data_IF_479741256634
#
_entry.id   IF_479741256634
#
_cell.length_a   1.000
_cell.length_b   1.000
_cell.length_c   1.000
_cell.angle_alpha   90.00
_cell.angle_beta   90.00
_cell.angle_gamma   90.00
#
_symmetry.space_group_name_H-M   'P 1'
#
loop_
_entity.id
_entity.type
_entity.pdbx_description
1 polymer ?
#
# COMPACT_ATOMS: atom_id res chain seq x y z
N UNK A 1 -8.73 15.91 -9.02
CA UNK A 1 -8.94 14.21 -9.26
C UNK A 1 -9.95 13.84 -9.83
N UNK A 2 -11.30 15.23 -9.90
CA UNK A 2 -12.65 14.33 -10.40
C UNK A 2 -12.36 14.51 -11.91
N UNK A 3 -11.78 15.35 -12.77
CA UNK A 3 -11.61 15.39 -13.97
C UNK A 3 -11.16 14.60 -14.79
N UNK A 4 -9.53 13.76 -13.92
CA UNK A 4 -9.26 12.64 -14.35
C UNK A 4 -9.90 11.40 -13.94
N UNK A 5 -10.68 11.16 -13.37
CA UNK A 5 -11.68 10.04 -12.58
C UNK A 5 -12.75 10.00 -14.14
N UNK A 6 -13.05 10.90 -15.20
CA UNK A 6 -14.45 11.01 -15.24
C UNK A 6 -13.88 10.25 -17.26
N UNK A 7 -12.28 10.61 -17.28
CA UNK A 7 -12.26 10.18 -18.29
C UNK A 7 -12.07 8.49 -18.59
N UNK A 8 -11.98 8.05 -19.43
CA UNK A 8 -12.32 6.39 -19.63
C UNK A 8 -10.60 5.95 -19.15
N UNK A 9 -9.32 6.55 -19.49
CA UNK A 9 -8.25 6.08 -18.89
C UNK A 9 -8.17 6.12 -17.24
N UNK A 10 -8.73 7.03 -16.74
CA UNK A 10 -9.09 7.37 -15.18
C UNK A 10 -9.80 6.34 -15.10
N UNK A 11 -10.97 6.18 -15.34
CA UNK A 11 -11.56 5.21 -14.61
C UNK A 11 -10.97 3.64 -14.55
N UNK A 12 -10.42 3.61 -16.07
CA UNK A 12 -9.85 2.34 -16.05
C UNK A 12 -8.43 1.93 -15.12
N UNK A 13 -7.79 2.66 -15.16
CA UNK A 13 -6.75 2.91 -13.51
C UNK A 13 -7.49 3.09 -12.27
N UNK A 14 -7.99 3.66 -12.02
CA UNK A 14 -9.02 3.50 -10.82
C UNK A 14 -9.30 2.29 -10.27
N UNK A 15 -10.14 1.31 -11.38
CA UNK A 15 -10.84 0.19 -11.08
C UNK A 15 -9.01 -0.12 -10.46
N UNK A 16 -8.16 -0.89 -11.30
CA UNK A 16 -7.11 -0.98 -11.19
C UNK A 16 -6.73 -1.33 -9.42
N UNK A 17 -7.25 -0.27 -8.71
CA UNK A 17 -6.52 0.01 -7.26
C UNK A 17 -6.80 -0.96 -6.58
N UNK A 18 -8.02 -1.57 -6.92
CA UNK A 18 -8.75 -2.23 -5.92
C UNK A 18 -8.89 -3.20 -5.46
N UNK A 19 -7.40 -3.80 -6.44
CA UNK A 19 -6.94 -5.51 -6.45
C UNK A 19 -5.41 -5.16 -6.47
N UNK A 20 -5.05 -4.34 -6.68
CA UNK A 20 -3.64 -3.43 -6.53
C UNK A 20 -3.15 -2.84 -5.70
N UNK A 21 -3.59 -1.94 -5.30
CA UNK A 21 -2.72 -0.88 -3.98
C UNK A 21 -3.94 -0.69 -3.16
N UNK A 22 -5.10 -1.32 -3.38
CA UNK A 22 -5.83 -0.54 -1.85
C UNK A 22 -5.90 -1.88 -0.81
N UNK A 23 -5.63 -2.83 -1.38
CA UNK A 23 -5.46 -4.30 -0.73
C UNK A 23 -4.26 -4.35 0.09
N UNK A 24 -3.19 -3.60 -0.33
CA UNK A 24 -1.87 -3.47 0.66
C UNK A 24 -1.71 -2.43 1.48
N UNK A 25 -2.67 -1.49 0.90
CA UNK A 25 -2.96 -0.19 2.31
C UNK A 25 -3.80 -1.11 3.72
N UNK A 26 -4.63 -1.68 2.60
CA UNK A 26 -5.53 -2.79 3.93
C UNK A 26 -5.14 -3.56 4.68
N UNK A 27 -4.04 -4.40 4.24
CA UNK A 27 -3.31 -5.31 5.01
C UNK A 27 -2.18 -4.50 5.80
N UNK A 28 -1.85 -3.85 5.16
CA UNK A 28 -0.26 -2.85 6.22
C UNK A 28 -1.21 -2.74 7.52
N UNK A 29 -2.28 -1.89 7.22
CA UNK A 29 -3.22 -0.95 8.16
C UNK A 29 -3.67 -1.68 9.24
N UNK A 30 -4.56 -3.26 8.77
CA UNK A 30 -5.41 -3.97 9.45
C UNK A 30 -4.88 -5.30 10.21
N UNK A 31 -3.92 -5.57 9.26
CA UNK A 31 -3.35 -6.83 9.64
C UNK A 31 -2.22 -6.62 10.11
N UNK A 32 -0.95 -6.20 10.09
CA UNK A 32 0.42 -5.67 10.37
C UNK A 32 0.09 -4.54 11.37
N UNK A 33 -1.18 -3.94 11.94
CA UNK A 33 -1.01 -2.98 12.89
C UNK A 33 -0.45 -1.63 12.62
N UNK A 34 0.21 -1.45 11.43
CA UNK A 34 0.76 0.27 10.90
C UNK A 34 -0.28 1.16 10.91
N UNK A 35 -0.36 1.68 12.00
CA UNK A 35 -1.80 3.05 11.96
C UNK A 35 -1.25 4.30 11.87
N UNK A 36 -0.02 4.64 12.59
CA UNK A 36 0.53 5.57 12.72
C UNK A 36 2.11 5.48 12.51
N UNK A 37 2.61 6.68 12.58
CA UNK A 37 3.98 6.88 12.11
C UNK A 37 4.38 7.82 13.85
N UNK A 38 5.44 6.81 14.00
CA UNK A 38 5.87 7.12 14.98
C UNK A 38 7.12 8.51 15.10
N UNK A 39 7.72 8.76 13.86
CA UNK A 39 8.96 9.97 13.79
C UNK A 39 7.79 10.89 12.58
N UNK A 40 8.09 11.99 12.91
CA UNK A 40 8.13 12.95 12.22
C UNK A 40 9.41 13.73 11.44
N UNK A 41 8.70 14.40 10.35
CA UNK A 41 9.60 14.77 8.83
C UNK A 41 9.67 13.64 8.13
N UNK A 42 9.71 14.01 6.36
CA UNK A 42 9.62 13.21 5.51
C UNK A 42 10.62 12.36 5.57
N UNK A 43 12.11 12.52 6.06
CA UNK A 43 12.91 11.24 5.61
C UNK A 43 12.81 10.90 6.39
N UNK A 44 12.07 10.36 7.69
CA UNK A 44 11.98 9.48 9.28
C UNK A 44 10.97 9.12 8.46
N UNK A 45 9.67 9.76 8.20
CA UNK A 45 8.74 8.77 7.97
C UNK A 45 8.82 7.89 6.62
N UNK A 46 9.67 8.77 5.74
CA UNK A 46 9.68 7.83 4.71
C UNK A 46 10.52 6.21 4.89
N UNK A 47 11.19 6.52 6.44
CA UNK A 47 12.06 5.17 6.85
C UNK A 47 11.17 4.07 7.08
N UNK A 48 10.23 4.56 8.12
CA UNK A 48 9.33 3.59 8.91
C UNK A 48 8.28 3.12 7.65
N UNK A 49 8.07 4.50 6.53
CA UNK A 49 7.13 3.42 5.55
C UNK A 49 7.89 2.14 4.93
N UNK A 50 8.90 2.61 4.53
CA UNK A 50 10.09 1.33 3.70
C UNK A 50 10.30 -0.35 4.86
N UNK A 51 10.09 0.19 5.84
CA UNK A 51 10.51 -0.66 7.12
C UNK A 51 8.61 -1.92 6.39
N UNK A 52 7.60 -0.72 6.96
CA UNK A 52 6.25 -1.44 6.44
C UNK A 52 6.22 -2.06 5.73
N UNK A 53 6.46 -2.00 4.17
CA UNK A 53 6.28 -2.37 2.95
C UNK A 53 7.39 -3.61 2.49
N UNK A 54 8.66 -3.42 3.31
CA UNK A 54 9.40 -4.70 3.23
C UNK A 54 8.60 -5.97 4.13
N UNK A 55 8.72 -5.64 5.15
CA UNK A 55 7.90 -6.34 6.16
C UNK A 55 6.71 -7.23 5.38
N UNK A 56 5.39 -6.14 4.69
CA UNK A 56 4.79 -6.99 3.91
C UNK A 56 5.36 -7.31 2.31
N UNK A 57 6.10 -7.08 2.26
CA UNK A 57 6.76 -8.04 0.61
C UNK A 57 7.39 -9.35 1.36
N UNK A 58 8.03 -9.30 2.16
CA UNK A 58 8.79 -10.68 3.01
C UNK A 58 7.40 -11.82 3.16
N UNK A 59 5.85 -11.05 3.74
CA UNK A 59 4.71 -11.59 4.03
C UNK A 59 4.02 -12.69 3.10
N UNK A 60 4.28 -11.76 2.01
CA UNK A 60 3.63 -12.03 0.50
C UNK A 60 4.39 -12.12 -0.07
N UNK A 61 5.81 -13.15 -0.12
CA UNK A 61 6.42 -14.04 -0.80
C UNK A 61 6.50 -14.88 0.09
N UNK A 62 6.84 -15.17 1.23
CA UNK A 62 6.41 -16.24 2.01
C UNK A 62 5.44 -17.10 1.53
N UNK A 63 3.92 -16.28 1.60
CA UNK A 63 2.49 -16.72 1.05
C UNK A 63 2.90 -17.37 -0.72
N UNK A 64 3.56 -17.34 -1.28
CA UNK A 64 3.41 -17.17 -2.93
C UNK A 64 4.68 -18.78 -3.01
N UNK A 65 5.81 -18.55 -2.23
CA UNK A 65 6.93 -19.89 -1.95
C UNK A 65 6.18 -20.53 -1.31
N UNK A 66 6.16 -20.97 -0.34
CA UNK A 66 5.37 -21.70 0.76
C UNK A 66 4.52 -22.39 0.25
N UNK A 67 4.03 -22.40 -0.82
CA UNK A 67 2.82 -23.39 -1.17
C UNK A 67 2.76 -24.46 -1.47
#
# INVERSE_FOLDING_TARGET
MAHRLKTQAGRALYALRKHTVEPVFGIIKHVMGFRQFSLRGLDKVSGEWRLATMAWNIKRMHRLTAG
#
